data_IF_296994320860
#
_entry.id   IF_296994320860
#
_cell.length_a   1.000
_cell.length_b   1.000
_cell.length_c   1.000
_cell.angle_alpha   90.00
_cell.angle_beta   90.00
_cell.angle_gamma   90.00
#
_symmetry.space_group_name_H-M   'P 1'
#
loop_
_entity.id
_entity.type
_entity.pdbx_description
1 polymer ?
#
# COMPACT_ATOMS: atom_id res chain seq x y z
N UNK A 1 6.45 -19.49 5.44
CA UNK A 1 5.84 -19.45 6.58
C UNK A 1 4.88 -18.20 6.62
N UNK A 2 3.82 -18.21 6.08
CA UNK A 2 2.59 -17.20 6.28
C UNK A 2 1.68 -17.60 7.48
N UNK A 3 1.76 -17.25 8.87
CA UNK A 3 0.81 -17.73 9.97
C UNK A 3 -0.25 -16.15 9.59
N UNK A 4 -1.71 -16.58 10.53
CA UNK A 4 -2.55 -16.06 10.40
C UNK A 4 -2.61 -14.90 12.59
N UNK A 5 -1.82 -15.69 12.85
CA UNK A 5 -1.43 -15.60 14.02
C UNK A 5 -0.12 -14.38 14.28
N UNK A 6 0.72 -13.82 13.35
CA UNK A 6 2.01 -13.16 12.85
C UNK A 6 1.30 -11.51 12.21
N UNK A 7 1.87 -11.16 12.25
CA UNK A 7 1.48 -9.47 11.40
C UNK A 7 3.05 -9.81 10.72
N UNK A 8 3.22 -9.07 9.45
CA UNK A 8 4.48 -8.19 8.67
C UNK A 8 4.32 -7.04 9.60
N UNK A 9 5.38 -6.62 9.75
CA UNK A 9 5.83 -5.32 10.16
C UNK A 9 6.77 -4.39 8.91
N UNK A 10 6.06 -3.42 8.75
CA UNK A 10 6.91 -2.28 7.42
C UNK A 10 6.85 -0.75 8.45
N UNK A 11 8.52 -0.28 8.37
CA UNK A 11 8.78 0.96 8.80
C UNK A 11 8.47 1.96 7.54
N UNK A 12 7.99 3.26 7.51
CA UNK A 12 8.10 4.00 6.16
C UNK A 12 8.54 5.50 6.58
N UNK A 13 8.97 6.25 5.88
CA UNK A 13 8.99 7.52 6.60
C UNK A 13 7.84 8.35 5.83
N UNK A 14 7.60 9.73 7.12
CA UNK A 14 6.19 10.43 6.88
C UNK A 14 6.97 11.36 7.25
N UNK A 15 6.76 12.26 6.07
CA UNK A 15 7.11 13.80 6.25
C UNK A 15 6.37 14.63 7.43
N UNK A 16 5.14 14.47 7.48
CA UNK A 16 3.63 14.78 8.13
C UNK A 16 3.01 13.35 8.23
N UNK A 17 2.94 13.27 9.92
CA UNK A 17 1.98 12.96 10.31
C UNK A 17 0.54 12.45 10.19
N UNK A 18 -0.16 14.15 9.80
CA UNK A 18 -1.25 13.81 9.63
C UNK A 18 -1.84 13.50 8.47
N UNK A 19 -0.99 14.33 7.49
CA UNK A 19 -0.81 14.06 6.36
C UNK A 19 -0.67 12.23 5.64
N UNK A 20 -0.13 11.41 6.99
CA UNK A 20 -0.21 10.66 6.41
C UNK A 20 -1.46 9.77 7.16
N UNK A 21 -1.72 10.00 8.40
CA UNK A 21 -2.96 9.60 9.29
C UNK A 21 -4.15 9.86 8.13
N UNK A 22 -4.15 11.05 7.15
CA UNK A 22 -5.30 11.12 6.98
C UNK A 22 -5.01 9.94 5.20
N UNK A 23 -4.24 10.11 4.91
CA UNK A 23 -4.08 8.87 3.83
C UNK A 23 -4.35 7.61 4.62
N UNK A 24 -3.82 6.90 5.26
CA UNK A 24 -3.88 5.70 5.52
C UNK A 24 -5.18 5.15 6.11
N UNK A 25 -5.69 6.06 6.78
CA UNK A 25 -6.58 6.05 7.64
C UNK A 25 -8.15 6.63 6.88
N UNK A 26 -8.15 7.54 6.38
CA UNK A 26 -9.25 8.26 6.09
C UNK A 26 -9.34 7.69 4.50
N UNK A 27 -8.18 7.72 3.46
CA UNK A 27 -8.57 7.56 2.10
C UNK A 27 -7.99 5.84 1.87
N UNK A 28 -7.69 5.13 2.62
CA UNK A 28 -7.26 3.84 2.35
C UNK A 28 -8.07 3.04 3.38
N UNK A 29 -8.41 3.22 4.65
CA UNK A 29 -9.33 3.00 5.33
C UNK A 29 -8.64 2.22 6.19
N UNK A 30 -7.57 2.02 6.49
CA UNK A 30 -6.78 1.38 7.51
C UNK A 30 -7.02 1.67 8.59
N UNK A 31 -7.07 1.29 9.95
CA UNK A 31 -7.54 1.48 11.29
C UNK A 31 -6.42 2.14 11.88
N UNK A 32 -6.10 3.25 12.70
CA UNK A 32 -4.89 3.63 12.95
C UNK A 32 -5.17 3.45 15.11
N UNK A 33 -3.79 2.41 15.06
CA UNK A 33 -3.37 1.80 16.07
C UNK A 33 -3.30 2.80 17.30
N UNK A 34 -1.80 3.49 17.15
CA UNK A 34 -1.50 4.27 17.68
C UNK A 34 -0.75 5.19 17.16
N UNK A 35 -1.00 5.86 18.38
CA UNK A 35 -0.34 7.57 17.59
C UNK A 35 0.69 7.95 18.55
N UNK A 36 1.93 8.46 18.05
CA UNK A 36 3.24 9.22 19.27
C UNK A 36 3.35 10.76 18.64
N UNK A 37 4.01 11.23 19.05
CA UNK A 37 4.90 12.53 18.49
C UNK A 37 6.05 12.12 17.14
N UNK A 38 6.31 11.20 17.41
CA UNK A 38 7.55 10.69 16.35
C UNK A 38 7.00 9.30 15.47
N UNK A 39 6.16 9.02 15.38
CA UNK A 39 5.43 8.40 14.47
C UNK A 39 3.54 7.72 14.77
N UNK A 40 3.05 7.67 13.74
CA UNK A 40 1.83 6.50 13.82
C UNK A 40 1.96 5.87 13.28
N UNK A 41 0.96 4.18 14.06
CA UNK A 41 1.19 2.76 13.60
C UNK A 41 -0.30 2.52 12.85
N UNK A 42 -0.95 1.46 11.85
CA UNK A 42 -1.53 1.54 11.31
C UNK A 42 -2.17 -0.23 11.43
N UNK A 43 -3.43 -0.81 11.65
CA UNK A 43 -3.71 -1.86 11.36
C UNK A 43 -3.62 -1.60 9.67
N UNK A 44 -2.60 -2.17 8.81
CA UNK A 44 -2.49 -2.22 7.25
C UNK A 44 -3.01 -3.87 6.74
N UNK A 45 -4.19 -3.71 6.53
CA UNK A 45 -4.70 -5.25 6.28
C UNK A 45 -4.65 -6.34 6.99
N UNK A 46 -4.15 -6.50 7.91
CA UNK A 46 -3.90 -7.13 9.28
C UNK A 46 -2.76 -7.02 9.29
N UNK A 47 -1.54 -6.33 8.71
CA UNK A 47 0.00 -6.56 8.96
C UNK A 47 -0.23 -5.24 10.01
N UNK A 48 1.15 -5.11 9.75
CA UNK A 48 1.45 -3.30 11.00
C UNK A 48 2.43 -2.23 10.16
N UNK A 49 1.65 -1.28 9.69
CA UNK A 49 2.33 -0.29 9.12
C UNK A 49 2.79 1.08 9.99
N UNK A 50 4.14 1.62 9.94
CA UNK A 50 4.20 2.30 10.99
C UNK A 50 5.22 3.41 9.95
N UNK A 51 4.20 4.45 10.33
CA UNK A 51 5.24 5.84 9.37
C UNK A 51 5.91 6.80 10.38
N UNK A 52 7.16 6.64 10.41
CA UNK A 52 8.12 7.67 11.43
C UNK A 52 7.95 8.68 11.04
N UNK A 53 8.02 10.10 11.77
CA UNK A 53 8.15 11.05 11.43
C UNK A 53 9.69 11.21 10.89
N UNK A 54 9.72 11.80 9.74
CA UNK A 54 10.91 11.86 9.21
C UNK A 54 10.75 13.43 7.93
N UNK A 55 10.79 14.40 8.48
CA UNK A 55 10.72 15.90 7.81
C UNK A 55 11.07 15.92 6.81
N UNK A 56 12.37 15.79 6.88
CA UNK A 56 14.12 15.92 6.08
C UNK A 56 14.10 15.53 4.80
N UNK A 57 12.92 13.84 4.84
CA UNK A 57 12.55 13.03 3.69
C UNK A 57 12.94 13.94 2.61
N UNK A 58 13.06 13.50 1.40
CA UNK A 58 13.14 14.09 0.36
C UNK A 58 12.40 13.55 -0.28
N UNK A 59 11.48 14.64 -0.87
CA UNK A 59 10.76 14.40 -2.09
C UNK A 59 10.90 13.69 -3.41
N UNK A 60 10.54 12.32 -3.89
CA UNK A 60 11.35 12.13 -5.05
C UNK A 60 10.34 13.29 -6.22
N UNK A 61 11.62 13.92 -6.72
CA UNK A 61 10.88 14.97 -7.72
C UNK A 61 10.35 14.20 -9.06
N UNK A 62 10.43 13.17 -9.03
CA UNK A 62 10.24 11.90 -10.32
C UNK A 62 10.04 11.10 -9.39
N UNK A 63 8.93 10.45 -8.64
CA UNK A 63 8.93 9.01 -8.37
C UNK A 63 9.28 7.63 -9.13
N UNK A 64 9.96 7.04 -8.78
CA UNK A 64 9.82 5.56 -9.94
C UNK A 64 9.63 4.07 -8.96
N UNK A 65 8.80 3.40 -9.42
CA UNK A 65 8.07 2.08 -8.70
C UNK A 65 9.23 1.07 -8.59
N UNK A 66 10.79 1.73 -9.00
CA UNK A 66 11.92 0.98 -8.38
C UNK A 66 12.61 1.66 -7.75
N UNK A 67 13.82 1.04 -6.61
CA UNK A 67 13.58 -0.05 -6.43
C UNK A 67 12.49 -0.49 -5.13
N UNK A 68 12.00 0.74 -4.14
CA UNK A 68 11.21 0.37 -3.14
C UNK A 68 9.98 0.32 -3.28
N UNK A 69 9.37 -0.23 -3.16
CA UNK A 69 7.42 -0.10 -3.16
C UNK A 69 7.01 -0.93 -1.93
N UNK A 70 5.74 -1.23 -1.68
CA UNK A 70 5.30 -2.27 -0.70
C UNK A 70 3.96 -2.38 -0.87
N UNK A 71 2.96 -3.51 -0.50
CA UNK A 71 1.72 -3.33 -0.51
C UNK A 71 1.11 -4.82 0.05
N UNK A 72 -0.05 -5.00 -0.85
CA UNK A 72 -0.77 -6.50 -0.77
C UNK A 72 -1.00 -7.21 -1.91
N UNK A 73 -0.67 -8.04 -1.98
CA UNK A 73 -1.06 -9.64 -2.93
C UNK A 73 -2.49 -9.67 -2.63
N UNK A 74 -3.15 -9.77 -2.53
CA UNK A 74 -4.87 -10.22 -2.83
C UNK A 74 -5.07 -11.50 -3.15
N UNK A 75 -5.47 -12.62 -2.52
CA UNK A 75 -5.63 -14.01 -3.07
C UNK A 75 -7.15 -13.45 -3.84
N UNK A 76 -7.93 -13.18 -3.02
CA UNK A 76 -9.24 -12.96 -3.64
C UNK A 76 -9.45 -11.66 -4.79
N UNK A 77 -9.87 -12.04 -5.90
CA UNK A 77 -10.18 -10.81 -6.99
C UNK A 77 -11.09 -9.72 -6.15
N UNK A 78 -12.42 -10.13 -5.45
CA UNK A 78 -13.13 -9.63 -4.51
C UNK A 78 -12.94 -8.66 -3.75
N UNK A 79 -11.74 -8.94 -3.08
CA UNK A 79 -10.93 -8.08 -2.08
C UNK A 79 -9.87 -6.91 -2.85
N UNK A 80 -9.45 -7.20 -3.79
CA UNK A 80 -8.55 -5.97 -4.81
C UNK A 80 -9.46 -5.56 -5.63
N UNK A 81 -10.55 -6.05 -6.08
CA UNK A 81 -11.64 -5.04 -6.64
C UNK A 81 -12.76 -4.36 -5.33
N UNK A 82 -13.01 -4.49 -4.55
CA UNK A 82 -12.89 -3.96 -3.40
C UNK A 82 -12.33 -2.67 -2.84
N UNK A 83 -10.71 -2.41 -2.98
CA UNK A 83 -9.88 -2.00 -2.93
C UNK A 83 -9.68 -0.99 -3.92
N UNK A 84 -9.75 -1.17 -5.15
CA UNK A 84 -10.12 -0.92 -6.33
C UNK A 84 -11.57 0.27 -6.32
N UNK A 85 -12.58 -0.43 -5.73
CA UNK A 85 -13.53 0.84 -5.93
C UNK A 85 -13.42 2.12 -4.68
N UNK A 86 -12.56 1.78 -3.48
CA UNK A 86 -12.70 2.57 -2.44
C UNK A 86 -11.47 3.69 -2.96
N UNK A 87 -10.61 3.41 -3.35
CA UNK A 87 -9.54 4.26 -3.92
C UNK A 87 -10.09 5.40 -4.93
N UNK A 88 -11.10 4.82 -6.00
CA UNK A 88 -11.66 5.94 -6.84
C UNK A 88 -12.90 6.54 -6.15
N UNK A 89 -13.46 5.62 -4.98
CA UNK A 89 -14.75 6.74 -4.33
C UNK A 89 -13.77 7.48 -3.46
N UNK A 90 -12.95 7.50 -2.94
CA UNK A 90 -12.12 8.57 -2.24
C UNK A 90 -11.44 9.49 -2.62
N UNK A 91 -11.23 9.45 -4.12
CA UNK A 91 -10.09 9.92 -4.55
C UNK A 91 -8.51 9.91 -3.93
N UNK A 92 -8.47 8.93 -3.68
CA UNK A 92 -7.13 8.57 -3.29
C UNK A 92 -5.57 8.73 -4.32
N UNK A 93 -4.93 9.08 -4.14
CA UNK A 93 -3.87 9.49 -5.45
C UNK A 93 -3.23 8.14 -5.61
N UNK A 94 -3.22 8.30 -7.15
CA UNK A 94 -2.99 7.02 -8.02
C UNK A 94 -1.64 7.24 -8.91
N UNK A 95 -0.31 6.87 -8.29
CA UNK A 95 0.48 6.75 -8.90
C UNK A 95 0.55 5.83 -10.68
N UNK A 96 -0.06 4.79 -10.58
CA UNK A 96 0.09 3.79 -11.65
C UNK A 96 -1.31 3.22 -11.36
N UNK A 97 -2.44 3.49 -12.90
CA UNK A 97 -3.98 3.03 -13.17
C UNK A 97 -3.74 1.68 -12.71
N UNK A 98 -5.31 1.26 -12.87
CA UNK A 98 -5.04 -0.32 -12.84
C UNK A 98 -4.51 -1.01 -14.01
N UNK A 99 -3.83 -2.15 -14.69
CA UNK A 99 -3.11 -3.09 -15.87
C UNK A 99 -3.11 -4.41 -15.54
N UNK A 100 -2.91 -4.89 -16.28
CA UNK A 100 -2.92 -6.39 -16.91
C UNK A 100 -1.58 -6.76 -16.67
N UNK A 101 -0.88 -7.04 -16.33
CA UNK A 101 1.05 -7.33 -16.47
C UNK A 101 1.25 -8.99 -16.53
N UNK A 102 2.14 -9.05 -18.18
CA UNK A 102 2.09 -10.47 -18.24
C UNK A 102 1.12 -11.54 -19.11
N UNK A 103 0.07 -10.68 -19.39
CA UNK A 103 -1.30 -11.20 -20.04
C UNK A 103 -0.76 -12.01 -21.27
N UNK A 104 -1.56 -13.62 -20.21
CA UNK A 104 -1.53 -14.90 -21.14
C UNK A 104 -0.48 -15.64 -21.13
N UNK A 105 0.15 -15.16 -19.52
CA UNK A 105 1.25 -16.19 -18.75
C UNK A 105 0.90 -16.72 -17.53
N UNK A 106 1.50 -17.77 -17.05
CA UNK A 106 1.18 -18.25 -16.06
C UNK A 106 1.36 -17.44 -14.81
N UNK A 107 1.76 -16.16 -14.61
CA UNK A 107 2.15 -15.11 -13.89
C UNK A 107 1.66 -13.79 -14.14
N UNK A 108 0.36 -13.81 -15.03
CA UNK A 108 -0.62 -12.70 -15.25
C UNK A 108 -1.14 -12.74 -13.57
N UNK A 109 -1.39 -11.43 -13.30
CA UNK A 109 -1.74 -10.39 -12.39
C UNK A 109 -2.27 -9.32 -13.00
N UNK A 110 -2.72 -8.84 -11.99
CA UNK A 110 -3.43 -7.10 -12.07
C UNK A 110 -2.55 -6.13 -10.91
N UNK A 111 -2.22 -5.64 -11.22
CA UNK A 111 -2.09 -4.07 -10.82
C UNK A 111 -2.34 -3.09 -10.28
N UNK A 112 -2.01 -2.26 -9.39
CA UNK A 112 -2.41 -0.71 -9.07
C UNK A 112 -1.18 -0.52 -8.29
N UNK A 113 -0.78 1.27 -8.33
CA UNK A 113 0.09 1.35 -7.56
C UNK A 113 -0.56 3.20 -6.90
N UNK A 114 -0.59 3.36 -5.49
CA UNK A 114 -1.12 4.63 -4.90
C UNK A 114 0.55 5.14 -4.35
N UNK A 115 0.12 6.50 -4.36
CA UNK A 115 1.36 7.33 -3.90
C UNK A 115 0.84 7.93 -2.49
N UNK A 116 1.93 7.56 -1.39
CA UNK A 116 1.62 8.39 0.08
C UNK A 116 1.93 9.31 0.33
N UNK A 117 1.75 10.79 0.62
CA UNK A 117 2.03 12.28 0.36
C UNK A 117 3.83 12.08 1.01
N UNK A 118 4.10 11.40 1.30
CA UNK A 118 5.60 11.24 1.75
C UNK A 118 6.30 10.47 0.22
N UNK A 119 5.54 10.35 -0.74
CA UNK A 119 6.27 10.08 -2.09
C UNK A 119 6.30 7.73 -1.50
N UNK A 120 5.94 7.55 -0.73
CA UNK A 120 6.51 6.12 -0.91
C UNK A 120 5.11 5.59 -1.69
N UNK A 121 5.32 4.55 -2.19
CA UNK A 121 4.51 3.92 -3.57
C UNK A 121 4.21 2.43 -2.43
N UNK A 122 2.98 2.39 -3.01
CA UNK A 122 1.94 1.02 -2.55
C UNK A 122 1.72 0.18 -3.56
N UNK A 123 2.11 -0.90 -3.81
CA UNK A 123 1.55 -1.77 -5.27
C UNK A 123 0.31 -2.75 -4.64
N UNK A 124 -0.60 -2.85 -5.06
CA UNK A 124 -1.94 -3.73 -4.73
C UNK A 124 -1.68 -5.02 -5.79
N UNK A 125 -1.89 -6.04 -5.80
CA UNK A 125 -1.78 -6.85 -6.61
C UNK A 125 -2.88 -8.00 -6.55
N UNK A 126 -2.91 -9.09 -7.63
CA UNK A 126 -3.96 -10.13 -7.38
C UNK A 126 -3.20 -10.68 -8.89
N UNK A 127 -3.11 -12.12 -8.68
CA UNK A 127 -2.40 -12.98 -9.93
C UNK A 127 -3.62 -14.67 -9.84
N UNK A 128 -4.03 -14.01 -11.48
CA UNK A 128 -4.87 -15.12 -11.65
C UNK A 128 -4.59 -16.78 -11.08
N UNK A 129 -3.33 -16.87 -11.32
CA UNK A 129 -2.64 -18.32 -10.68
C UNK A 129 -2.20 -18.38 -9.26
N UNK A 130 -3.13 -18.29 -8.15
CA UNK A 130 -2.23 -17.99 -7.18
C UNK A 130 -0.79 -18.76 -6.15
N UNK A 131 -0.08 -19.64 -6.80
CA UNK A 131 0.85 -20.48 -6.83
C UNK A 131 2.29 -18.97 -7.49
N UNK A 132 1.43 -18.02 -8.27
CA UNK A 132 2.88 -17.35 -8.56
C UNK A 132 2.86 -16.01 -7.17
N UNK A 133 1.94 -16.26 -6.53
CA UNK A 133 2.22 -15.12 -5.54
C UNK A 133 3.47 -15.00 -4.98
N UNK A 134 4.11 -15.75 -4.75
CA UNK A 134 5.92 -15.58 -4.54
C UNK A 134 6.90 -15.87 -5.71
#
# INVERSE_FOLDING_TARGET
>A
MRNSADAFHIAVPARDLDAAAHFYNKLLGCPLARRYPDRVTFDFFGDQLVCHYAPDEPAPRRPSLYPRHFGVTFRSLTDFDALLRLVDLRKAPVFQEVRTRFGGTVEEHRTFVLIDPTGNLLEFKHYVDPRMMY
#
